data_IF_492636094646
#
_entry.id   IF_492636094646
#
_cell.length_a   1.000
_cell.length_b   1.000
_cell.length_c   1.000
_cell.angle_alpha   90.00
_cell.angle_beta   90.00
_cell.angle_gamma   90.00
#
_symmetry.space_group_name_H-M   'P 1'
#
loop_
_entity.id
_entity.type
_entity.pdbx_description
1 polymer ?
#
# COMPACT_ATOMS: atom_id res chain seq x y z
N UNK A 1 1.08 30.13 3.59
CA UNK A 1 1.59 28.94 2.65
C UNK A 1 0.97 27.30 2.97
N UNK A 2 0.96 27.11 2.13
CA UNK A 2 0.19 25.59 2.09
C UNK A 2 1.64 24.53 2.16
N UNK A 3 1.54 23.83 3.59
CA UNK A 3 2.59 22.37 3.25
C UNK A 3 2.14 21.23 2.47
N UNK A 4 2.08 20.50 1.82
CA UNK A 4 2.33 19.60 1.62
C UNK A 4 2.22 18.08 2.39
N UNK A 5 0.76 17.96 2.28
CA UNK A 5 0.61 16.99 3.71
C UNK A 5 0.35 15.62 2.93
N UNK A 6 0.52 14.27 3.54
CA UNK A 6 0.30 13.09 3.09
C UNK A 6 -1.02 13.02 3.38
N UNK A 7 -1.55 11.94 2.51
CA UNK A 7 -2.56 11.43 2.93
C UNK A 7 -2.79 10.26 4.10
N UNK A 8 -3.71 10.10 4.53
CA UNK A 8 -3.96 8.81 5.42
C UNK A 8 -3.93 7.82 4.92
N UNK A 9 -2.79 7.07 5.21
CA UNK A 9 -2.79 6.04 4.15
C UNK A 9 -2.69 3.96 5.15
N UNK A 10 -3.81 3.01 4.69
CA UNK A 10 -3.47 1.88 5.24
C UNK A 10 -3.25 0.86 4.45
N UNK A 11 -2.57 -0.05 4.66
CA UNK A 11 -1.61 -0.68 3.71
C UNK A 11 -1.97 -2.49 3.88
N UNK A 12 -2.79 -2.74 3.07
CA UNK A 12 -3.53 -3.97 3.26
C UNK A 12 -2.53 -5.19 2.76
N UNK A 13 -2.15 -6.17 2.99
CA UNK A 13 -1.22 -7.55 2.20
C UNK A 13 -0.64 -8.41 3.19
N UNK A 14 -0.71 -9.28 2.85
CA UNK A 14 -0.60 -10.88 3.66
C UNK A 14 1.11 -10.32 3.96
N UNK A 15 0.83 -11.59 5.19
CA UNK A 15 3.03 -11.23 6.03
C UNK A 15 3.96 -11.14 5.18
N UNK A 16 5.41 -11.28 5.38
CA UNK A 16 6.24 -10.74 4.50
C UNK A 16 5.92 -10.22 2.81
N UNK A 17 4.82 -9.60 2.72
CA UNK A 17 4.49 -8.71 1.34
C UNK A 17 5.26 -7.54 0.66
N UNK A 18 6.05 -6.58 2.02
CA UNK A 18 6.98 -5.78 2.02
C UNK A 18 6.33 -4.53 2.68
N UNK A 19 5.29 -4.62 3.02
CA UNK A 19 4.54 -3.43 3.95
C UNK A 19 5.57 -3.21 4.73
N UNK A 20 6.13 -3.67 5.16
CA UNK A 20 7.07 -2.86 6.92
C UNK A 20 8.14 -2.00 5.97
N UNK A 21 8.26 -2.45 4.62
CA UNK A 21 9.45 -1.63 3.99
C UNK A 21 8.74 -0.10 3.29
N UNK A 22 8.01 -0.27 3.02
CA UNK A 22 6.83 0.75 2.61
C UNK A 22 6.08 1.83 3.46
N UNK A 23 6.11 0.92 4.66
CA UNK A 23 5.74 1.84 5.40
C UNK A 23 7.18 2.71 6.07
N UNK A 24 8.24 2.58 6.38
CA UNK A 24 9.31 3.13 6.63
C UNK A 24 9.55 4.39 5.54
N UNK A 25 9.23 3.89 4.42
CA UNK A 25 9.72 4.64 3.55
C UNK A 25 8.49 5.84 3.23
N UNK A 26 7.35 5.61 3.36
CA UNK A 26 6.18 6.56 3.23
C UNK A 26 6.58 7.31 4.72
N UNK A 27 7.00 6.88 5.87
CA UNK A 27 7.09 7.46 7.18
C UNK A 27 8.32 8.56 6.94
N UNK A 28 9.12 8.39 6.25
CA UNK A 28 10.61 8.89 6.07
C UNK A 28 10.23 10.58 4.96
N UNK A 29 9.59 9.77 4.27
CA UNK A 29 8.96 11.10 3.06
C UNK A 29 8.12 11.99 3.79
N UNK A 30 7.37 11.46 4.78
CA UNK A 30 5.91 12.34 5.53
C UNK A 30 7.19 13.32 6.17
N UNK A 31 8.09 12.47 7.37
CA UNK A 31 8.52 13.39 7.89
C UNK A 31 9.65 14.34 7.66
N UNK A 32 10.29 13.98 6.29
CA UNK A 32 11.31 15.07 5.10
C UNK A 32 9.97 16.31 4.82
N UNK A 33 8.58 16.07 4.16
CA UNK A 33 7.82 17.46 4.32
C UNK A 33 7.24 17.99 5.50
N UNK A 34 7.19 16.91 6.86
CA UNK A 34 7.01 17.66 7.29
C UNK A 34 7.76 17.91 8.98
N UNK A 35 8.96 18.29 8.60
CA UNK A 35 10.14 18.18 9.50
C UNK A 35 9.81 18.84 10.83
N UNK A 36 8.78 19.35 11.03
CA UNK A 36 8.50 20.42 12.48
C UNK A 36 7.49 19.77 12.99
N UNK A 37 7.47 18.69 12.51
CA UNK A 37 5.97 17.65 13.11
C UNK A 37 6.57 16.71 13.96
N UNK A 38 5.71 16.50 15.07
CA UNK A 38 5.91 15.20 16.38
C UNK A 38 6.11 14.00 15.58
N UNK A 39 6.52 13.43 16.02
CA UNK A 39 6.75 11.52 15.51
C UNK A 39 5.17 11.39 15.96
N UNK A 40 4.31 11.83 16.75
CA UNK A 40 3.44 10.94 16.77
C UNK A 40 2.47 11.54 15.58
N UNK A 41 2.34 12.77 15.44
CA UNK A 41 1.98 13.21 13.64
C UNK A 41 2.29 12.47 12.59
N UNK A 42 3.65 12.50 12.65
CA UNK A 42 3.93 11.38 11.35
C UNK A 42 3.37 9.73 11.13
N UNK A 43 3.54 9.48 12.72
CA UNK A 43 2.96 8.01 13.01
C UNK A 43 1.29 7.85 13.04
N UNK A 44 0.88 8.61 12.77
CA UNK A 44 -0.73 9.15 12.38
C UNK A 44 -1.06 8.86 11.01
N UNK A 45 -0.51 9.00 10.11
CA UNK A 45 -0.18 9.33 8.74
C UNK A 45 -0.44 8.00 8.33
N UNK A 46 -0.36 6.39 8.76
CA UNK A 46 0.21 5.46 8.43
C UNK A 46 -0.61 4.33 8.92
N UNK A 47 -1.42 3.53 8.70
CA UNK A 47 -1.88 2.16 9.21
C UNK A 47 -1.03 0.72 8.86
N UNK A 48 -0.38 0.65 9.21
CA UNK A 48 0.21 -1.12 8.94
C UNK A 48 -0.77 -2.41 9.29
N UNK A 49 -1.91 -2.98 8.96
CA UNK A 49 -2.25 -3.92 9.04
C UNK A 49 -1.29 -5.28 9.28
N UNK A 50 -1.85 -6.39 10.50
CA UNK A 50 -0.94 -7.12 10.08
C UNK A 50 -1.56 -8.21 8.92
N UNK A 51 -0.87 -8.87 8.48
CA UNK A 51 -1.09 -9.28 7.16
C UNK A 51 -1.96 -10.76 7.41
N UNK A 52 -2.09 -11.43 9.23
CA UNK A 52 -2.97 -12.22 8.86
C UNK A 52 -4.28 -12.01 8.97
N UNK A 53 -4.96 -10.77 9.04
CA UNK A 53 -5.54 -9.84 9.16
C UNK A 53 -6.38 -9.88 7.22
N UNK A 54 -5.77 -10.44 6.75
CA UNK A 54 -5.91 -10.58 5.43
C UNK A 54 -5.67 -12.44 4.73
N UNK A 55 -5.07 -13.01 5.55
CA UNK A 55 -4.88 -14.49 5.12
C UNK A 55 -5.50 -15.17 5.91
N UNK A 56 -6.18 -14.79 6.97
CA UNK A 56 -7.45 -15.07 8.12
C UNK A 56 -8.87 -14.99 7.15
N UNK A 57 -9.93 -15.26 6.79
CA UNK A 57 -11.09 -14.86 6.30
C UNK A 57 -11.94 -14.33 7.48
N UNK A 58 -12.03 -14.75 8.81
CA UNK A 58 -12.27 -14.44 9.83
C UNK A 58 -12.35 -13.23 9.97
N UNK A 59 -10.57 -12.81 9.99
CA UNK A 59 -9.83 -11.52 10.28
C UNK A 59 -9.97 -10.18 9.29
N UNK A 60 -11.08 -10.70 8.17
CA UNK A 60 -11.09 -9.69 7.17
C UNK A 60 -11.82 -8.18 7.05
N UNK A 61 -12.99 -8.69 8.62
CA UNK A 61 -13.85 -7.74 8.86
C UNK A 61 -13.04 -6.41 9.63
N UNK A 62 -11.69 -6.75 10.31
CA UNK A 62 -10.83 -5.87 11.11
C UNK A 62 -10.23 -4.87 9.81
N UNK A 63 -10.09 -5.30 8.83
CA UNK A 63 -9.53 -4.59 7.56
C UNK A 63 -10.34 -3.53 7.24
N UNK A 64 -11.70 -3.45 7.31
CA UNK A 64 -12.61 -2.69 6.45
C UNK A 64 -13.14 -2.01 7.99
N UNK A 65 -13.02 -2.20 9.12
CA UNK A 65 -13.24 -1.40 10.19
C UNK A 65 -12.09 -0.45 10.03
N UNK A 66 -10.83 -0.93 10.14
CA UNK A 66 -9.43 -0.14 9.95
C UNK A 66 -9.44 0.89 9.03
N UNK A 67 -10.04 0.61 7.68
CA UNK A 67 -10.19 1.73 6.87
C UNK A 67 -10.95 2.54 7.15
N UNK A 68 -11.75 2.96 7.94
CA UNK A 68 -12.42 4.22 7.85
C UNK A 68 -11.99 5.18 8.15
N UNK A 69 -10.66 5.19 8.75
CA UNK A 69 -9.71 6.68 9.23
C UNK A 69 -8.66 6.92 8.37
N UNK A 70 -8.82 5.77 6.92
CA UNK A 70 -7.89 6.37 6.06
C UNK A 70 -8.53 6.60 4.96
N UNK A 71 -8.01 7.45 4.24
CA UNK A 71 -8.26 8.42 3.26
C UNK A 71 -7.79 7.75 1.49
N UNK A 72 -6.91 6.59 1.79
CA UNK A 72 -6.02 5.91 0.85
C UNK A 72 -5.77 4.36 0.88
N UNK A 73 -6.35 3.65 0.19
CA UNK A 73 -5.68 1.82 0.43
C UNK A 73 -4.59 1.38 -0.50
N UNK A 74 -3.81 1.08 0.16
CA UNK A 74 -2.46 0.58 -0.43
C UNK A 74 -2.88 -0.71 -0.10
N UNK A 75 -2.85 -1.83 -1.56
CA UNK A 75 -3.00 -3.51 -1.75
C UNK A 75 -1.87 -3.66 -2.02
N UNK A 76 -1.26 -4.57 -1.50
CA UNK A 76 0.11 -4.57 -1.31
C UNK A 76 0.54 -5.90 -1.73
N UNK A 77 0.68 -6.24 -3.35
CA UNK A 77 0.98 -7.57 -3.55
C UNK A 77 2.48 -8.21 -4.00
N UNK A 78 3.18 -9.10 -3.65
CA UNK A 78 4.45 -9.34 -3.91
C UNK A 78 4.65 -9.93 -5.72
N UNK A 79 5.27 -8.97 -6.17
CA UNK A 79 5.77 -10.03 -7.57
C UNK A 79 6.06 -11.26 -7.57
N UNK A 80 6.75 -11.79 -6.51
CA UNK A 80 7.21 -13.44 -6.39
C UNK A 80 6.15 -14.30 -5.74
N UNK A 81 4.44 -13.70 -5.25
CA UNK A 81 3.80 -14.91 -4.98
C UNK A 81 3.41 -15.37 -5.81
N UNK A 82 2.82 -16.91 -5.73
CA UNK A 82 2.19 -17.33 -6.95
C UNK A 82 0.75 -17.46 -6.39
N UNK A 83 -0.55 -16.16 -7.51
CA UNK A 83 -1.66 -15.96 -6.93
C UNK A 83 -1.89 -14.67 -5.81
N UNK A 84 -2.47 -14.66 -5.49
CA UNK A 84 -3.28 -13.61 -4.67
C UNK A 84 -3.90 -13.67 -3.82
N UNK A 85 -3.79 -12.96 -2.40
CA UNK A 85 -5.23 -12.84 -1.57
C UNK A 85 -6.19 -12.11 -1.41
N UNK A 86 -6.11 -11.15 -2.98
CA UNK A 86 -6.86 -10.59 -3.03
C UNK A 86 -8.02 -11.16 -3.74
N UNK A 87 -9.12 -10.98 -3.50
CA UNK A 87 -10.79 -11.62 -4.09
C UNK A 87 -11.03 -10.18 -5.02
N UNK A 88 -10.98 -10.90 -6.83
CA UNK A 88 -11.71 -9.80 -7.56
C UNK A 88 -13.26 -9.26 -6.85
N UNK A 89 -12.51 -7.74 -7.03
CA UNK A 89 -14.00 -6.79 -7.09
C UNK A 89 -13.56 -6.18 -5.50
N UNK A 90 -12.08 -6.60 -4.77
CA UNK A 90 -11.98 -6.44 -3.09
C UNK A 90 -12.05 -4.93 -2.86
N UNK A 91 -11.63 -4.33 -3.65
CA UNK A 91 -11.86 -2.91 -3.60
C UNK A 91 -13.23 -2.15 -3.57
N UNK A 92 -14.11 -2.51 -3.95
CA UNK A 92 -15.51 -2.37 -3.51
C UNK A 92 -16.33 -2.86 -1.90
N UNK A 93 -15.63 -3.40 -1.58
CA UNK A 93 -15.15 -3.66 0.02
C UNK A 93 -15.35 -2.19 0.80
N UNK A 94 -14.50 -1.58 0.71
CA UNK A 94 -14.04 0.31 0.67
C UNK A 94 -14.55 1.21 0.14
N UNK A 95 -14.59 2.45 1.13
CA UNK A 95 -15.55 3.65 0.16
C UNK A 95 -14.40 4.23 0.13
N UNK A 96 -13.28 4.42 -0.12
CA UNK A 96 -11.79 4.65 -0.49
C UNK A 96 -11.09 4.52 -1.63
N UNK A 97 -10.15 5.13 -2.25
CA UNK A 97 -9.80 4.87 -3.23
C UNK A 97 -8.37 3.58 -3.02
N UNK A 98 -8.42 2.78 -4.26
CA UNK A 98 -7.49 1.57 -3.79
C UNK A 98 -6.37 1.73 -4.89
N UNK A 99 -4.82 1.95 -4.10
CA UNK A 99 -4.09 2.19 -5.17
C UNK A 99 -3.56 0.44 -4.86
N UNK A 100 -2.47 -0.03 -6.00
CA UNK A 100 -2.23 -1.51 -5.97
C UNK A 100 -0.61 -1.23 -5.96
N UNK A 101 0.16 -2.43 -5.42
CA UNK A 101 1.38 -1.64 -5.11
C UNK A 101 2.11 -2.97 -5.22
N UNK A 102 3.09 -3.30 -6.61
CA UNK A 102 3.82 -4.62 -6.56
C UNK A 102 4.85 -4.40 -5.77
N UNK A 103 5.18 -5.45 -5.22
CA UNK A 103 6.69 -4.93 -4.50
C UNK A 103 7.53 -6.38 -4.89
N UNK A 104 8.89 -6.43 -4.78
CA UNK A 104 9.85 -7.05 -4.93
C UNK A 104 9.84 -7.47 -6.03
N UNK A 105 9.77 -6.44 -7.13
CA UNK A 105 9.86 -6.72 -8.70
C UNK A 105 11.20 -6.84 -9.03
N UNK A 106 12.44 -6.59 -7.89
CA UNK A 106 13.49 -7.29 -8.45
C UNK A 106 13.97 -8.94 -8.18
N UNK A 107 13.01 -9.36 -7.33
CA UNK A 107 13.42 -10.96 -6.87
C UNK A 107 12.46 -11.82 -8.59
N UNK A 108 12.60 -11.13 -9.65
CA UNK A 108 11.31 -11.60 -10.52
C UNK A 108 11.41 -11.91 -12.40
N UNK A 109 10.61 -11.81 -12.76
CA UNK A 109 10.87 -11.67 -14.72
C UNK A 109 9.38 -11.50 -14.67
N UNK A 110 9.43 -10.18 -15.65
CA UNK A 110 8.83 -9.49 -16.13
C UNK A 110 7.04 -10.15 -15.67
N UNK A 111 7.15 -11.43 -16.55
CA UNK A 111 5.91 -12.20 -17.00
C UNK A 111 5.09 -12.12 -15.19
N UNK A 112 6.00 -12.47 -14.22
CA UNK A 112 5.10 -12.22 -12.81
C UNK A 112 4.65 -10.85 -12.34
N UNK A 113 5.52 -9.64 -12.70
CA UNK A 113 5.07 -8.52 -12.50
C UNK A 113 4.03 -8.33 -13.50
N UNK A 114 3.93 -8.54 -14.77
CA UNK A 114 2.31 -8.09 -15.26
C UNK A 114 1.23 -9.35 -14.20
N UNK A 115 1.46 -10.34 -14.15
CA UNK A 115 0.75 -11.50 -13.29
C UNK A 115 -0.14 -10.19 -12.11
N UNK A 116 0.96 -9.69 -11.36
CA UNK A 116 0.51 -9.70 -10.07
C UNK A 116 0.28 -8.30 -10.16
N UNK A 117 -0.02 -7.13 -11.30
CA UNK A 117 -0.82 -6.41 -11.88
C UNK A 117 -2.08 -6.16 -12.54
N UNK A 118 -2.14 -7.78 -13.09
CA UNK A 118 -3.75 -8.10 -13.27
C UNK A 118 -4.31 -8.36 -11.91
N UNK A 119 -3.53 -9.02 -11.03
CA UNK A 119 -4.77 -9.18 -9.79
C UNK A 119 -4.81 -7.81 -9.18
N UNK A 120 -4.31 -6.88 -9.35
CA UNK A 120 -4.67 -5.48 -8.52
C UNK A 120 -5.55 -5.20 -9.59
N UNK A 121 -5.63 -5.12 -10.60
CA UNK A 121 -6.60 -4.90 -11.41
C UNK A 121 -7.72 -5.72 -11.23
N UNK A 122 -8.03 -6.64 -10.90
CA UNK A 122 -9.04 -7.26 -11.09
C UNK A 122 -9.48 -7.46 -9.75
N UNK A 123 -8.36 -7.23 -8.77
CA UNK A 123 -9.23 -6.54 -6.88
C UNK A 123 -9.27 -5.46 -7.47
N UNK A 124 -9.92 -4.68 -8.34
CA UNK A 124 -10.48 -3.12 -8.65
C UNK A 124 -9.41 -2.00 -8.20
N UNK A 125 -8.14 -2.17 -7.65
CA UNK A 125 -7.01 -0.84 -7.88
C UNK A 125 -7.46 0.15 -8.67
N UNK A 126 -7.11 1.31 -8.40
CA UNK A 126 -7.46 2.53 -9.64
C UNK A 126 -6.26 2.92 -9.91
N UNK A 127 -5.06 2.68 -8.95
CA UNK A 127 -3.98 2.71 -9.91
C UNK A 127 -2.90 2.08 -9.58
N UNK A 128 -1.75 1.33 -10.01
CA UNK A 128 -0.88 0.55 -9.79
C UNK A 128 0.35 0.87 -9.85
N UNK A 129 1.46 0.74 -8.99
CA UNK A 129 2.76 1.40 -8.71
C UNK A 129 3.65 -0.37 -8.78
N UNK A 130 4.49 -0.42 -9.37
CA UNK A 130 5.67 -1.20 -9.37
C UNK A 130 6.70 -0.80 -8.78
N UNK A 131 7.41 -1.87 -7.18
CA UNK A 131 8.14 -1.00 -6.83
C UNK A 131 9.36 -1.93 -6.46
N UNK A 132 10.65 -1.66 -6.33
CA UNK A 132 11.80 -2.41 -5.98
C UNK A 132 12.45 -1.74 -4.73
N UNK A 133 12.45 -2.36 -3.25
CA UNK A 133 12.93 -1.51 -2.18
C UNK A 133 14.71 -1.62 -2.69
N UNK A 134 15.53 -2.80 -3.14
CA UNK A 134 16.44 -3.35 -3.29
C UNK A 134 17.14 -1.71 -4.63
N UNK A 135 16.32 -2.10 -6.05
CA UNK A 135 16.53 -1.12 -6.71
C UNK A 135 16.46 0.63 -6.12
N UNK A 136 15.46 0.51 -5.35
CA UNK A 136 14.85 2.05 -5.03
C UNK A 136 13.99 2.73 -6.51
N UNK A 137 13.33 1.89 -7.31
CA UNK A 137 12.77 1.99 -8.05
C UNK A 137 10.82 2.21 -7.83
N UNK A 138 10.28 2.67 -8.09
CA UNK A 138 8.95 2.75 -8.27
C UNK A 138 8.23 3.83 -7.11
N UNK A 139 9.26 3.93 -5.87
CA UNK A 139 8.69 4.76 -4.89
C UNK A 139 8.18 6.56 -4.96
N UNK A 140 8.67 7.04 -6.02
CA UNK A 140 8.65 8.44 -6.20
C UNK A 140 7.49 8.77 -6.78
N UNK A 141 6.69 7.59 -7.96
CA UNK A 141 5.18 7.50 -8.64
C UNK A 141 4.25 7.04 -7.62
N UNK A 142 4.72 6.40 -6.34
CA UNK A 142 3.73 5.82 -5.00
C UNK A 142 3.29 7.31 -4.56
N UNK A 143 4.91 8.29 -3.86
CA UNK A 143 4.40 9.20 -3.06
C UNK A 143 3.69 10.32 -3.92
N UNK A 144 3.54 10.49 -5.23
CA UNK A 144 2.77 11.39 -5.95
C UNK A 144 1.07 11.31 -5.58
N UNK A 145 1.02 9.94 -5.45
CA UNK A 145 -0.37 9.63 -5.27
C UNK A 145 -0.92 9.58 -3.79
N UNK A 146 -0.08 9.53 -2.49
CA UNK A 146 -0.21 9.54 -1.54
C UNK A 146 -0.40 11.32 -1.15
N UNK A 147 0.37 11.88 -1.92
CA UNK A 147 0.43 13.32 -1.41
C UNK A 147 -0.85 14.13 -1.38
N UNK A 148 -1.70 15.04 -0.45
CA UNK A 148 -2.54 15.74 -0.89
C UNK A 148 -2.29 16.78 -1.47
N UNK A 149 -3.73 17.18 -2.47
CA UNK A 149 -3.19 18.12 -3.22
C UNK A 149 -4.00 19.50 -3.25
#
# INVERSE_FOLDING_TARGET
MSREKMKRVILIGRSMAGKTTLCQYISRQDLRYNKTQTVEVVNGTMIDTPGEYLERTNLRGALTVSAVDADVILLVQPANEAGTMFPPGYSSTFAKPCIGVVTKADLVEEKQIEDAKKYLQNAGAREIVVTSSFAGTGFEELMEFLRES
#
